data_IF_392631172464
#
_entry.id   IF_392631172464
#
_cell.length_a   1.000
_cell.length_b   1.000
_cell.length_c   1.000
_cell.angle_alpha   90.00
_cell.angle_beta   90.00
_cell.angle_gamma   90.00
#
_symmetry.space_group_name_H-M   'P 1'
#
loop_
_entity.id
_entity.type
_entity.pdbx_description
1 polymer ?
#
# COMPACT_ATOMS: atom_id res chain seq x y z
N UNK A 1 27.79 28.33 -33.67
CA UNK A 1 27.33 28.76 -32.01
C UNK A 1 26.13 29.18 -32.17
N UNK A 2 25.28 28.54 -31.25
CA UNK A 2 23.99 29.00 -30.96
C UNK A 2 24.25 30.67 -30.63
N UNK A 3 23.06 31.29 -31.03
CA UNK A 3 23.64 32.94 -30.52
C UNK A 3 22.65 33.23 -28.79
N UNK A 4 21.78 32.04 -28.87
CA UNK A 4 20.94 32.29 -28.07
C UNK A 4 21.52 31.84 -26.16
N UNK A 5 21.68 32.79 -25.30
CA UNK A 5 21.97 32.54 -23.83
C UNK A 5 21.47 31.54 -23.24
N UNK A 6 21.93 30.44 -22.99
CA UNK A 6 21.37 29.06 -22.69
C UNK A 6 21.38 29.47 -20.76
N UNK A 7 19.98 28.76 -20.00
CA UNK A 7 20.32 28.74 -18.95
C UNK A 7 20.20 27.60 -17.95
N UNK A 8 21.15 27.17 -17.10
CA UNK A 8 21.28 26.16 -16.78
C UNK A 8 20.57 25.39 -16.01
N UNK A 9 19.50 24.35 -16.54
CA UNK A 9 18.25 23.70 -16.11
C UNK A 9 18.78 22.80 -15.00
N UNK A 10 17.72 22.42 -13.50
CA UNK A 10 18.27 21.91 -12.53
C UNK A 10 17.36 20.54 -12.76
N UNK A 11 18.21 19.26 -12.82
CA UNK A 11 17.16 17.88 -12.95
C UNK A 11 16.52 17.46 -11.67
N UNK A 12 16.91 18.18 -10.27
CA UNK A 12 16.62 17.63 -9.18
C UNK A 12 15.72 18.15 -8.81
N UNK A 13 14.87 19.25 -9.31
CA UNK A 13 13.93 20.11 -8.52
C UNK A 13 12.66 19.34 -9.36
N UNK A 14 11.69 18.85 -8.27
CA UNK A 14 10.53 18.62 -8.71
C UNK A 14 9.29 19.07 -9.05
N UNK A 15 8.14 18.88 -9.40
CA UNK A 15 6.83 19.49 -9.60
C UNK A 15 6.63 19.75 -8.55
N UNK A 16 5.18 20.55 -8.34
CA UNK A 16 4.78 20.85 -7.06
C UNK A 16 3.96 19.29 -6.39
N UNK A 17 3.50 19.16 -7.54
CA UNK A 17 2.40 18.02 -7.12
C UNK A 17 3.12 16.77 -7.11
N UNK A 18 3.81 16.52 -7.61
CA UNK A 18 5.52 15.37 -7.34
C UNK A 18 5.90 15.34 -5.53
N UNK A 19 6.63 17.13 -5.44
CA UNK A 19 7.06 16.99 -4.22
C UNK A 19 5.75 17.03 -2.60
N UNK A 20 5.13 17.25 -3.65
CA UNK A 20 3.73 17.19 -1.74
C UNK A 20 3.61 15.46 -1.88
N UNK A 21 3.61 14.74 -2.85
CA UNK A 21 4.01 13.05 -2.56
C UNK A 21 5.17 12.70 -2.13
N UNK A 22 6.23 13.02 -2.45
CA UNK A 22 7.22 12.58 -1.44
C UNK A 22 7.49 13.56 0.08
N UNK A 23 6.95 14.58 0.13
CA UNK A 23 6.71 15.60 1.83
C UNK A 23 5.82 14.54 2.55
N UNK A 24 4.64 13.79 1.58
CA UNK A 24 3.62 13.08 2.35
C UNK A 24 4.49 11.75 2.73
N UNK A 25 5.09 10.90 1.62
CA UNK A 25 5.71 9.83 2.12
C UNK A 25 6.82 10.09 3.28
N UNK A 26 7.40 10.69 3.23
CA UNK A 26 8.46 11.56 4.26
C UNK A 26 8.27 11.15 5.77
N UNK A 27 7.13 12.02 5.97
CA UNK A 27 6.76 11.96 6.91
C UNK A 27 5.87 10.70 7.69
N UNK A 28 5.78 9.76 6.92
CA UNK A 28 4.59 8.38 7.21
C UNK A 28 6.06 7.33 7.23
N UNK A 29 6.99 7.41 6.60
CA UNK A 29 7.49 6.18 5.89
C UNK A 29 8.94 6.23 6.72
N UNK A 30 9.31 5.50 7.42
CA UNK A 30 10.46 6.07 8.49
C UNK A 30 11.73 5.23 7.80
N UNK A 31 12.77 5.74 7.63
CA UNK A 31 14.16 4.67 7.08
C UNK A 31 14.34 3.72 6.21
N UNK A 32 13.01 4.48 4.87
CA UNK A 32 12.87 3.55 3.74
C UNK A 32 13.30 4.50 2.22
N UNK A 33 14.49 5.60 2.55
CA UNK A 33 14.50 6.37 1.30
C UNK A 33 14.53 5.81 0.01
N UNK A 34 15.20 4.70 -0.28
CA UNK A 34 15.28 4.17 -1.61
C UNK A 34 14.07 3.66 -2.43
N UNK A 35 12.99 3.66 -1.56
CA UNK A 35 11.43 3.07 -1.78
C UNK A 35 10.79 4.37 -2.27
N UNK A 36 10.89 5.27 -0.81
CA UNK A 36 10.43 6.72 -1.47
C UNK A 36 11.05 7.26 -2.64
N UNK A 37 11.90 7.23 -2.96
CA UNK A 37 12.79 8.04 -4.30
C UNK A 37 12.32 7.07 -5.46
N UNK A 38 12.32 5.76 -4.96
CA UNK A 38 11.50 4.85 -6.36
C UNK A 38 10.26 4.96 -7.19
N UNK A 39 9.28 5.46 -5.86
CA UNK A 39 7.95 5.43 -5.92
C UNK A 39 7.85 7.12 -6.74
N UNK A 40 8.64 7.99 -5.75
CA UNK A 40 8.83 9.82 -7.03
C UNK A 40 9.09 9.49 -7.82
N UNK A 41 10.31 8.87 -8.33
CA UNK A 41 10.67 9.10 -9.22
C UNK A 41 9.99 8.69 -10.24
N UNK A 42 9.15 7.57 -10.18
CA UNK A 42 8.37 6.94 -11.33
C UNK A 42 6.80 8.08 -11.36
N UNK A 43 6.51 8.68 -10.60
CA UNK A 43 5.72 9.64 -10.59
C UNK A 43 5.95 10.74 -11.15
N UNK A 44 6.75 11.73 -10.89
CA UNK A 44 7.81 12.66 -11.39
C UNK A 44 7.72 12.29 -13.14
N UNK A 45 8.05 11.17 -13.62
CA UNK A 45 8.23 10.46 -15.08
C UNK A 45 6.36 10.36 -15.48
N UNK A 46 5.17 9.87 -14.95
CA UNK A 46 4.43 9.76 -14.88
C UNK A 46 3.70 11.49 -15.85
N UNK A 47 4.01 12.38 -13.97
CA UNK A 47 3.39 13.74 -14.90
C UNK A 47 3.98 14.62 -15.90
N UNK A 48 5.12 13.91 -16.36
CA UNK A 48 5.73 14.78 -17.61
C UNK A 48 5.00 14.01 -19.47
N UNK A 49 4.82 14.93 -20.16
CA UNK A 49 4.62 14.21 -21.24
C UNK A 49 5.39 13.31 -21.55
N UNK A 50 6.57 13.01 -21.43
CA UNK A 50 7.55 11.98 -21.54
C UNK A 50 7.15 10.65 -21.38
N UNK A 51 5.99 10.77 -20.51
CA UNK A 51 4.84 9.37 -20.32
C UNK A 51 4.36 8.66 -21.61
N UNK A 52 5.01 7.52 -21.73
CA UNK A 52 4.12 6.43 -22.91
C UNK A 52 3.71 5.63 -22.19
N UNK A 53 2.16 5.57 -22.87
CA UNK A 53 1.31 4.88 -21.94
C UNK A 53 1.73 3.20 -22.61
N UNK A 54 2.88 3.08 -22.36
CA UNK A 54 3.41 1.45 -22.38
C UNK A 54 3.60 0.31 -21.32
N UNK A 55 3.73 1.50 -20.25
CA UNK A 55 4.05 0.53 -18.94
C UNK A 55 3.19 0.68 -17.82
N UNK A 56 3.07 0.68 -16.66
CA UNK A 56 2.18 0.72 -15.55
C UNK A 56 3.59 2.30 -14.64
N UNK A 57 2.78 2.93 -14.15
CA UNK A 57 3.87 4.02 -13.64
C UNK A 57 4.64 3.41 -13.27
N UNK A 58 4.61 2.44 -12.12
CA UNK A 58 5.72 1.75 -11.39
C UNK A 58 5.63 0.59 -11.43
N UNK A 59 6.21 -0.83 -11.77
CA UNK A 59 6.65 -2.13 -11.32
C UNK A 59 7.89 -2.37 -10.54
N UNK A 60 7.52 -2.20 -8.92
CA UNK A 60 8.52 -2.47 -7.96
C UNK A 60 8.22 -3.68 -7.33
N UNK A 61 9.57 -4.35 -6.61
CA UNK A 61 9.46 -5.62 -6.30
C UNK A 61 10.71 -5.37 -4.92
N UNK A 62 9.69 -5.03 -3.65
CA UNK A 62 9.89 -4.69 -2.74
C UNK A 62 10.52 -5.87 -1.77
N UNK A 63 11.86 -5.55 -1.37
CA UNK A 63 12.24 -7.16 -0.21
C UNK A 63 13.17 -6.35 1.10
N UNK A 64 12.38 -7.44 1.94
CA UNK A 64 12.87 -7.22 3.06
C UNK A 64 11.95 -8.36 4.80
N UNK A 65 12.24 -8.30 5.66
CA UNK A 65 11.87 -8.72 6.64
C UNK A 65 9.98 -8.47 6.74
N UNK A 66 9.56 -9.51 7.52
CA UNK A 66 8.53 -8.65 7.80
C UNK A 66 8.26 -7.68 9.27
N UNK A 67 7.08 -6.52 8.76
CA UNK A 67 6.90 -5.49 9.37
C UNK A 67 8.12 -3.99 9.11
N UNK A 68 8.71 -4.23 8.07
CA UNK A 68 9.36 -2.75 7.64
C UNK A 68 8.81 -1.82 6.66
N UNK A 69 7.93 -2.26 6.44
CA UNK A 69 6.87 -1.55 5.63
C UNK A 69 6.55 -1.39 4.21
N UNK A 70 6.92 -2.75 4.21
CA UNK A 70 6.98 -2.84 2.20
C UNK A 70 5.55 -2.68 1.76
N UNK A 71 4.48 -3.34 2.46
CA UNK A 71 3.39 -3.21 2.44
C UNK A 71 2.33 -2.23 2.15
N UNK A 72 3.13 -1.31 3.51
CA UNK A 72 2.76 -0.32 4.24
C UNK A 72 2.66 1.14 2.89
N UNK A 73 3.81 1.08 2.04
CA UNK A 73 4.24 1.73 0.87
C UNK A 73 2.83 1.68 -0.20
N UNK A 74 2.16 0.59 0.01
CA UNK A 74 0.84 0.79 -1.03
C UNK A 74 -0.05 1.48 -0.32
N UNK A 75 -0.45 1.62 1.16
CA UNK A 75 -1.69 2.02 1.75
C UNK A 75 -1.00 3.05 1.51
N UNK A 76 0.12 3.89 2.18
CA UNK A 76 0.40 5.42 1.89
C UNK A 76 0.24 5.68 0.37
N UNK A 77 0.33 5.43 -0.69
CA UNK A 77 -0.14 5.62 -1.81
C UNK A 77 -1.65 5.72 -1.86
N UNK A 78 -2.58 4.32 -1.22
CA UNK A 78 -3.70 4.47 -1.56
C UNK A 78 -4.41 5.98 -0.77
N UNK A 79 -3.74 6.24 0.30
CA UNK A 79 -4.39 7.04 1.40
C UNK A 79 -3.92 8.62 0.76
N UNK A 80 -2.70 8.83 -0.37
CA UNK A 80 -2.64 9.94 -1.19
C UNK A 80 -3.30 10.26 -1.87
N UNK A 81 -3.61 9.13 -3.06
CA UNK A 81 -4.24 9.59 -4.31
C UNK A 81 -5.70 9.10 -4.31
N UNK A 82 -5.97 8.40 -2.95
CA UNK A 82 -7.51 7.62 -2.89
C UNK A 82 -8.09 8.40 -1.50
N UNK A 83 -7.70 9.04 -0.75
CA UNK A 83 -8.20 9.72 0.93
C UNK A 83 -8.77 8.34 1.30
N UNK A 84 -8.25 7.13 1.16
CA UNK A 84 -8.17 5.67 1.93
C UNK A 84 -7.24 4.75 1.59
N UNK A 85 -6.36 4.53 2.88
CA UNK A 85 -5.29 3.66 2.79
C UNK A 85 -5.67 1.97 2.83
N UNK A 86 -6.90 1.79 2.75
CA UNK A 86 -7.23 0.31 2.25
C UNK A 86 -8.11 0.01 0.61
N UNK A 87 -8.21 1.29 -0.36
CA UNK A 87 -8.17 1.52 -1.17
C UNK A 87 -7.60 1.21 -2.41
N UNK A 88 -7.12 -0.08 -2.54
CA UNK A 88 -5.96 -0.78 -3.28
C UNK A 88 -6.46 -2.35 -3.40
N UNK A 89 -5.99 -3.12 -4.53
CA UNK A 89 -6.27 -4.31 -4.98
C UNK A 89 -5.01 -5.30 -4.40
N UNK A 90 -5.62 -5.72 -3.17
CA UNK A 90 -4.47 -6.26 -2.65
C UNK A 90 -4.62 -8.21 -3.01
N UNK A 91 -3.47 -8.82 -3.41
CA UNK A 91 -3.64 -9.84 -3.81
C UNK A 91 -2.20 -10.83 -2.50
N UNK A 92 -2.94 -11.66 -1.88
CA UNK A 92 -1.81 -12.39 -1.22
C UNK A 92 -1.49 -13.45 -2.12
N UNK A 93 -0.72 -13.71 -2.42
CA UNK A 93 0.15 -14.82 -3.64
C UNK A 93 0.13 -16.22 -2.50
N UNK A 94 -0.01 -16.48 -1.27
CA UNK A 94 0.05 -17.23 -0.53
C UNK A 94 -1.25 -18.43 -1.09
N UNK A 95 -2.25 -17.22 -1.36
CA UNK A 95 -3.53 -18.08 -1.94
C UNK A 95 -3.38 -18.63 -3.56
N UNK A 96 -2.21 -18.41 -3.87
CA UNK A 96 -2.44 -19.04 -5.14
C UNK A 96 -1.02 -19.74 -5.83
N UNK A 97 -0.87 -20.76 -4.86
CA UNK A 97 -0.08 -21.74 -5.33
C UNK A 97 -0.19 -22.62 -6.10
N UNK A 98 -1.43 -22.82 -6.61
CA UNK A 98 -1.94 -24.20 -7.44
C UNK A 98 -1.94 -23.23 -8.65
N UNK A 99 -2.03 -24.25 -10.01
CA UNK A 99 -2.83 -23.23 -10.92
C UNK A 99 -3.50 -23.14 -11.73
N UNK A 100 -4.84 -24.36 -10.85
CA UNK A 100 -6.04 -23.60 -10.84
C UNK A 100 -6.86 -22.51 -9.82
N UNK A 101 -6.00 -22.25 -8.53
CA UNK A 101 -6.53 -20.96 -7.85
C UNK A 101 -5.85 -19.43 -8.86
N UNK A 102 -5.15 -19.82 -9.56
CA UNK A 102 -4.46 -18.76 -10.97
C UNK A 102 -5.48 -18.28 -11.18
N UNK A 103 -6.39 -19.41 -11.98
CA UNK A 103 -7.59 -18.69 -13.07
C UNK A 103 -8.57 -18.33 -12.08
N UNK A 104 -8.85 -18.09 -11.11
CA UNK A 104 -9.85 -17.01 -10.19
C UNK A 104 -9.26 -15.80 -10.32
N UNK A 105 -7.70 -15.22 -10.55
CA UNK A 105 -6.82 -14.66 -10.37
C UNK A 105 -6.77 -13.61 -12.06
N UNK A 106 -6.86 -14.65 -13.34
CA UNK A 106 -6.56 -14.16 -14.34
C UNK A 106 -7.51 -14.55 -15.07
N UNK A 107 -8.72 -15.63 -14.59
CA UNK A 107 -10.24 -15.83 -15.62
C UNK A 107 -9.72 -17.66 -16.01
N UNK A 108 -10.80 -17.88 -16.12
CA UNK A 108 -10.38 -19.48 -16.55
C UNK A 108 -11.11 -19.20 -18.27
N UNK A 109 -10.45 -20.03 -19.26
CA UNK A 109 -10.90 -19.90 -20.46
C UNK A 109 -12.02 -20.86 -20.66
N UNK A 110 -12.16 -20.23 -22.03
CA UNK A 110 -13.78 -20.81 -22.45
C UNK A 110 -13.97 -22.22 -22.41
N UNK A 111 -15.45 -22.59 -21.09
CA UNK A 111 -15.32 -23.96 -21.68
C UNK A 111 -15.06 -25.05 -20.27
N UNK A 112 -14.37 -24.31 -19.19
CA UNK A 112 -13.43 -24.47 -18.30
C UNK A 112 -14.75 -23.68 -16.89
N UNK A 113 -14.65 -24.10 -15.33
CA UNK A 113 -15.22 -23.95 -14.60
C UNK A 113 -15.02 -22.44 -13.89
N UNK A 114 -15.64 -21.32 -13.64
CA UNK A 114 -15.23 -19.83 -13.18
C UNK A 114 -15.13 -19.38 -14.56
N UNK A 115 -15.31 -19.75 -16.17
CA UNK A 115 -15.29 -18.94 -17.53
C UNK A 115 -16.14 -18.01 -16.94
N UNK A 116 -17.49 -17.84 -15.92
CA UNK A 116 -18.20 -16.24 -16.23
C UNK A 116 -17.99 -15.56 -15.16
N UNK A 117 -16.99 -16.18 -14.14
CA UNK A 117 -16.75 -15.43 -12.99
C UNK A 117 -15.56 -13.99 -13.20
N UNK A 118 -15.39 -13.24 -13.27
CA UNK A 118 -15.01 -11.77 -12.82
C UNK A 118 -13.51 -12.07 -12.79
N UNK A 119 -12.66 -12.33 -13.23
CA UNK A 119 -10.96 -12.39 -12.74
C UNK A 119 -10.96 -11.26 -11.97
N UNK A 120 -9.85 -11.14 -10.61
CA UNK A 120 -9.63 -10.23 -9.89
C UNK A 120 -9.03 -9.24 -10.39
N UNK A 121 -7.86 -9.74 -11.58
CA UNK A 121 -6.82 -8.74 -12.03
C UNK A 121 -8.04 -8.16 -13.70
N UNK A 122 -9.17 -8.26 -13.23
CA UNK A 122 -9.97 -7.38 -14.93
C UNK A 122 -10.04 -5.86 -14.76
N UNK A 123 -10.11 -5.24 -15.92
CA UNK A 123 -10.02 -3.83 -15.48
C UNK A 123 -11.02 -3.36 -14.42
N UNK A 124 -12.12 -3.76 -14.27
CA UNK A 124 -13.36 -2.80 -13.70
C UNK A 124 -12.41 -3.30 -11.99
N UNK A 125 -11.94 -4.90 -11.73
CA UNK A 125 -11.51 -5.00 -9.98
C UNK A 125 -10.17 -4.04 -10.17
N UNK A 126 -9.42 -4.05 -10.46
CA UNK A 126 -8.05 -2.63 -10.52
C UNK A 126 -8.58 -1.63 -10.49
N UNK A 127 -9.37 -1.25 -11.43
CA UNK A 127 -10.27 0.73 -10.87
C UNK A 127 -11.06 0.75 -9.59
N UNK A 128 -11.57 -0.40 -9.24
CA UNK A 128 -12.36 -0.15 -8.73
C UNK A 128 -12.24 0.74 -7.14
N UNK A 129 -11.31 0.58 -5.96
CA UNK A 129 -11.08 1.41 -5.61
C UNK A 129 -11.10 3.13 -5.72
N UNK A 130 -10.10 2.99 -7.01
CA UNK A 130 -9.73 4.68 -7.56
C UNK A 130 -11.61 4.78 -8.06
N UNK A 131 -12.26 4.29 -8.48
CA UNK A 131 -13.93 4.33 -8.89
C UNK A 131 -14.64 5.08 -7.36
N UNK A 132 -14.56 4.08 -6.21
CA UNK A 132 -15.21 4.20 -5.22
C UNK A 132 -14.59 5.73 -4.80
N UNK A 133 -13.51 6.30 -4.85
CA UNK A 133 -12.97 6.98 -4.25
C UNK A 133 -13.44 8.46 -5.08
N UNK A 134 -13.35 8.32 -6.17
CA UNK A 134 -13.72 9.50 -7.21
C UNK A 134 -15.67 9.31 -7.24
N UNK A 135 -16.13 8.46 -6.73
CA UNK A 135 -17.27 8.52 -6.12
C UNK A 135 -18.24 9.49 -5.11
N UNK A 136 -17.24 9.13 -3.77
CA UNK A 136 -17.36 9.82 -2.71
C UNK A 136 -17.07 10.91 -2.57
N UNK A 137 -16.19 11.25 -3.59
CA UNK A 137 -15.81 12.61 -3.76
C UNK A 137 -16.35 13.72 -4.68
N UNK A 138 -17.05 12.84 -5.71
CA UNK A 138 -18.31 13.54 -6.57
C UNK A 138 -19.70 13.54 -5.69
N UNK A 139 -20.00 12.92 -4.90
CA UNK A 139 -21.18 12.89 -4.51
C UNK A 139 -21.27 13.39 -3.34
N UNK A 140 -20.29 14.65 -3.18
CA UNK A 140 -20.42 15.14 -2.00
C UNK A 140 -21.03 16.70 -2.85
N UNK A 141 -21.02 17.01 -3.88
CA UNK A 141 -21.10 17.84 -4.61
C UNK A 141 -22.15 18.03 -6.13
N UNK A 142 -22.25 16.93 -6.33
CA UNK A 142 -23.15 16.39 -7.92
C UNK A 142 -24.10 15.28 -7.87
N UNK A 143 -25.51 15.92 -7.73
CA UNK A 143 -26.81 15.27 -7.98
C UNK A 143 -26.99 13.94 -9.01
N UNK A 144 -26.31 13.94 -10.05
CA UNK A 144 -25.90 12.56 -10.82
C UNK A 144 -25.03 11.63 -10.77
N UNK A 145 -24.15 12.65 -10.40
CA UNK A 145 -22.94 11.13 -9.41
C UNK A 145 -23.57 10.42 -8.30
N UNK A 146 -24.22 11.69 -7.47
CA UNK A 146 -24.92 10.14 -6.16
C UNK A 146 -26.13 9.43 -6.64
N UNK A 147 -26.99 9.47 -8.15
CA UNK A 147 -28.05 9.06 -8.36
C UNK A 147 -27.59 8.23 -8.67
N UNK A 148 -26.25 7.99 -10.05
CA UNK A 148 -25.45 6.63 -10.42
C UNK A 148 -25.29 5.89 -9.86
N UNK A 149 -24.57 6.25 -8.49
CA UNK A 149 -24.09 5.89 -7.60
C UNK A 149 -24.40 4.38 -6.36
N UNK A 150 -26.11 5.36 -6.47
CA UNK A 150 -27.38 4.55 -5.66
C UNK A 150 -27.76 2.91 -6.54
N UNK A 151 -27.47 3.77 -8.00
CA UNK A 151 -27.77 2.76 -8.88
C UNK A 151 -26.82 1.78 -8.98
N UNK A 152 -25.61 1.89 -8.80
CA UNK A 152 -24.15 0.93 -8.37
C UNK A 152 -24.35 0.50 -6.97
N UNK A 153 -24.74 0.61 -6.16
CA UNK A 153 -25.04 0.10 -4.75
C UNK A 153 -26.12 -1.09 -4.82
N UNK A 154 -27.34 -0.48 -5.40
CA UNK A 154 -28.50 -1.55 -5.17
C UNK A 154 -27.88 -2.50 -6.27
N UNK A 155 -27.23 -2.25 -7.68
CA UNK A 155 -26.72 -3.53 -7.73
C UNK A 155 -26.03 -4.45 -7.28
N UNK A 156 -24.88 -3.72 -6.88
CA UNK A 156 -23.98 -4.61 -5.60
C UNK A 156 -25.07 -5.30 -4.90
N UNK A 157 -25.72 -5.03 -4.42
CA UNK A 157 -26.46 -5.29 -3.24
C UNK A 157 -27.22 -6.76 -3.41
N UNK A 158 -27.67 -6.55 -4.96
CA UNK A 158 -28.56 -7.49 -5.71
C UNK A 158 -27.53 -8.89 -5.79
N UNK A 159 -26.35 -8.67 -6.29
CA UNK A 159 -25.43 -9.89 -6.78
C UNK A 159 -25.04 -10.07 -5.50
N UNK A 160 -24.55 -9.55 -3.71
CA UNK A 160 -24.38 -10.35 -2.91
C UNK A 160 -25.72 -10.93 -2.55
N UNK A 161 -26.81 -10.63 -2.64
CA UNK A 161 -28.08 -11.53 -1.62
C UNK A 161 -28.43 -12.45 -3.38
N UNK A 162 -28.08 -13.20 -4.25
CA UNK A 162 -28.18 -13.92 -5.00
C UNK A 162 -27.65 -14.94 -4.79
N UNK A 163 -28.65 -16.14 -4.53
CA UNK A 163 -27.62 -17.40 -3.99
C UNK A 163 -27.93 -18.85 -5.70
N UNK A 164 -28.21 -18.31 -6.78
CA UNK A 164 -28.61 -19.16 -7.71
C UNK A 164 -27.54 -18.33 -8.83
N UNK A 165 -26.73 -19.49 -9.40
CA UNK A 165 -25.27 -19.03 -9.86
C UNK A 165 -25.85 -18.49 -11.32
N UNK A 166 -26.80 -18.94 -12.40
CA UNK A 166 -27.43 -17.90 -13.36
C UNK A 166 -27.82 -16.75 -12.92
N UNK A 167 -28.82 -16.25 -12.20
CA UNK A 167 -28.83 -15.11 -11.78
C UNK A 167 -28.15 -14.32 -11.36
N UNK A 168 -27.15 -15.20 -10.85
CA UNK A 168 -25.49 -13.95 -10.24
C UNK A 168 -25.17 -13.42 -11.37
N UNK A 169 -24.88 -14.42 -12.43
CA UNK A 169 -24.51 -13.71 -13.68
C UNK A 169 -24.49 -12.63 -14.57
N UNK A 170 -26.27 -12.81 -14.31
CA UNK A 170 -27.02 -11.60 -15.09
C UNK A 170 -26.95 -10.78 -14.38
N UNK A 171 -27.09 -10.63 -12.96
CA UNK A 171 -26.32 -9.21 -11.77
C UNK A 171 -25.81 -8.92 -12.48
N UNK A 172 -24.46 -9.80 -12.09
CA UNK A 172 -22.77 -8.89 -12.50
C UNK A 172 -22.81 -8.20 -13.82
N UNK A 173 -23.64 -8.73 -14.59
CA UNK A 173 -23.64 -7.80 -15.72
C UNK A 173 -23.86 -6.46 -15.81
N UNK A 174 -25.57 -6.69 -15.11
CA UNK A 174 -25.82 -5.27 -14.77
C UNK A 174 -24.87 -3.98 -13.76
N UNK A 175 -24.39 -4.98 -13.01
CA UNK A 175 -23.14 -4.22 -11.86
C UNK A 175 -22.25 -3.52 -12.77
N UNK A 176 -21.19 -4.31 -14.09
CA UNK A 176 -20.59 -3.69 -14.47
C UNK A 176 -20.86 -3.04 -15.47
N UNK A 177 -22.10 -3.18 -15.99
CA UNK A 177 -22.82 -2.01 -16.74
C UNK A 177 -22.91 -0.68 -15.78
N UNK A 178 -23.36 -1.19 -14.72
CA UNK A 178 -23.50 0.38 -14.25
C UNK A 178 -22.12 1.05 -13.36
N UNK A 179 -20.67 0.27 -13.39
CA UNK A 179 -20.12 0.85 -13.05
C UNK A 179 -18.97 1.42 -13.89
N UNK A 180 -19.61 0.74 -15.67
CA UNK A 180 -18.98 1.63 -17.07
C UNK A 180 -20.06 2.94 -16.94
N UNK A 181 -21.21 3.26 -16.81
CA UNK A 181 -21.85 4.19 -17.07
C UNK A 181 -21.29 5.44 -16.80
N UNK A 182 -21.14 5.17 -14.53
CA UNK A 182 -20.06 5.83 -14.25
C UNK A 182 -19.06 6.72 -14.62
N UNK A 183 -18.41 5.34 -15.15
CA UNK A 183 -16.96 5.32 -14.96
C UNK A 183 -16.74 6.65 -16.40
N UNK A 184 -17.84 6.80 -17.40
CA UNK A 184 -18.10 7.43 -18.55
C UNK A 184 -18.18 9.03 -17.90
N UNK A 185 -19.02 8.99 -17.06
CA UNK A 185 -19.52 10.05 -16.38
C UNK A 185 -18.32 10.82 -15.41
N UNK A 186 -18.40 9.98 -14.81
CA UNK A 186 -16.91 11.04 -14.15
C UNK A 186 -15.41 11.20 -15.23
N UNK A 187 -15.04 10.51 -16.35
CA UNK A 187 -14.31 10.76 -17.49
C UNK A 187 -14.83 12.10 -18.16
N UNK A 188 -15.69 12.48 -18.13
CA UNK A 188 -16.58 13.52 -19.00
C UNK A 188 -16.42 14.77 -18.16
N UNK A 189 -16.45 14.55 -16.70
CA UNK A 189 -16.79 15.63 -15.75
C UNK A 189 -15.17 16.15 -15.16
N UNK A 190 -14.47 15.00 -15.05
CA UNK A 190 -13.39 15.39 -14.30
C UNK A 190 -12.31 15.07 -15.83
N UNK A 191 -11.88 16.13 -16.72
CA UNK A 191 -11.09 16.74 -17.56
C UNK A 191 -9.82 16.23 -16.60
N UNK A 192 -8.94 15.56 -17.24
CA UNK A 192 -7.50 15.26 -17.05
C UNK A 192 -7.14 14.83 -15.55
N UNK A 193 -7.94 14.23 -15.12
CA UNK A 193 -7.55 13.29 -13.38
C UNK A 193 -7.53 12.07 -13.84
N UNK A 194 -6.09 11.21 -14.30
CA UNK A 194 -6.26 9.73 -14.38
C UNK A 194 -6.53 8.62 -13.38
N UNK A 195 -7.19 7.82 -13.85
CA UNK A 195 -8.11 7.05 -12.76
C UNK A 195 -6.64 5.97 -12.09
N UNK A 196 -5.92 6.29 -11.06
CA UNK A 196 -4.92 5.70 -10.41
C UNK A 196 -5.31 4.48 -9.74
N UNK A 197 -4.90 3.28 -10.29
CA UNK A 197 -4.61 1.58 -9.70
C UNK A 197 -3.83 1.48 -8.87
N UNK A 198 -3.96 1.23 -8.11
CA UNK A 198 -2.50 0.18 -6.46
C UNK A 198 -2.98 -0.75 -6.18
N UNK A 199 -1.96 -1.57 -6.96
CA UNK A 199 -2.28 -3.51 -7.08
C UNK A 199 -1.00 -3.67 -6.23
N UNK A 200 -1.47 -4.53 -5.32
CA UNK A 200 -0.39 -5.21 -4.30
C UNK A 200 -0.23 -6.85 -4.27
N UNK A 201 0.87 -7.34 -4.98
CA UNK A 201 1.29 -8.62 -4.84
C UNK A 201 2.45 -9.10 -3.65
N UNK A 202 1.21 -9.67 -2.30
CA UNK A 202 2.04 -9.52 -1.04
C UNK A 202 2.26 -11.09 -1.51
N UNK A 203 3.63 -10.99 -0.82
CA UNK A 203 4.95 -12.29 -1.29
C UNK A 203 4.52 -13.46 -2.42
N UNK A 204 5.43 -12.75 -3.57
CA UNK A 204 4.72 -13.21 -4.97
C UNK A 204 5.84 -13.95 -5.35
N UNK A 205 7.11 -14.61 -3.78
CA UNK A 205 7.67 -15.92 -3.85
C UNK A 205 6.50 -17.13 -4.26
N UNK A 206 5.39 -17.18 -3.30
CA UNK A 206 4.71 -18.03 -2.90
C UNK A 206 3.54 -18.72 -4.13
N UNK A 207 3.59 -17.61 -5.07
CA UNK A 207 2.77 -17.76 -6.05
C UNK A 207 3.06 -18.96 -7.04
N UNK A 208 1.98 -19.25 -7.55
CA UNK A 208 2.01 -20.20 -9.01
C UNK A 208 2.99 -19.42 -9.63
N UNK A 209 4.22 -20.28 -10.88
CA UNK A 209 5.39 -19.12 -11.46
C UNK A 209 4.71 -19.15 -12.79
N UNK A 210 3.06 -19.48 -13.40
CA UNK A 210 2.04 -18.47 -14.33
C UNK A 210 1.68 -16.87 -13.60
N UNK A 211 1.77 -16.69 -12.44
CA UNK A 211 1.53 -15.84 -12.47
C UNK A 211 3.28 -14.71 -12.79
N UNK A 212 4.13 -15.08 -12.44
CA UNK A 212 5.32 -14.53 -12.76
C UNK A 212 5.37 -14.11 -14.43
N UNK A 213 5.14 -15.04 -15.67
CA UNK A 213 4.70 -14.81 -16.63
C UNK A 213 3.91 -13.78 -17.60
N UNK A 214 2.79 -13.90 -16.12
CA UNK A 214 1.50 -12.50 -16.73
C UNK A 214 2.18 -11.37 -16.54
N UNK A 215 3.07 -11.21 -15.18
CA UNK A 215 3.50 -10.11 -14.43
C UNK A 215 4.65 -9.53 -15.43
N UNK A 216 5.59 -10.96 -15.90
CA UNK A 216 6.33 -10.37 -16.94
C UNK A 216 5.64 -9.44 -18.59
N UNK A 217 4.52 -10.30 -18.64
CA UNK A 217 3.69 -9.48 -19.67
C UNK A 217 3.59 -7.70 -19.90
N UNK A 218 2.52 -7.92 -18.02
CA UNK A 218 2.09 -6.69 -17.61
C UNK A 218 3.50 -5.63 -17.69
N UNK A 219 4.77 -6.04 -17.02
CA UNK A 219 5.74 -5.04 -16.65
C UNK A 219 6.50 -4.47 -18.26
N UNK A 220 6.46 -5.92 -19.13
CA UNK A 220 6.55 -5.15 -20.82
C UNK A 220 5.75 -4.37 -21.06
N UNK A 221 4.54 -4.75 -21.53
CA UNK A 221 3.76 -3.95 -21.99
C UNK A 221 2.47 -3.03 -21.52
N UNK A 222 2.70 -2.75 -20.47
CA UNK A 222 1.50 -2.62 -19.61
C UNK A 222 -0.34 -3.12 -19.95
N UNK A 223 0.08 -3.89 -20.09
CA UNK A 223 -1.61 -4.63 -20.62
C UNK A 223 -1.44 -5.99 -20.97
N UNK A 224 -2.27 -7.24 -20.76
CA UNK A 224 -2.43 -8.34 -21.13
C UNK A 224 -3.55 -8.85 -21.58
N UNK A 225 -3.97 -10.11 -21.83
CA UNK A 225 -5.16 -10.57 -22.24
C UNK A 225 -5.38 -11.66 -20.89
N UNK A 226 -6.50 -11.50 -20.49
CA UNK A 226 -6.74 -12.72 -19.12
C UNK A 226 -7.98 -14.10 -19.74
N UNK A 227 -7.37 -14.82 -19.12
CA UNK A 227 -7.87 -16.17 -19.06
C UNK A 227 -9.67 -16.21 -20.09
N UNK A 228 -10.40 -15.45 -19.73
CA UNK A 228 -11.63 -15.50 -19.94
C UNK A 228 -11.60 -14.68 -21.47
N UNK A 229 -10.65 -14.11 -21.81
CA UNK A 229 -10.14 -13.34 -23.05
C UNK A 229 -10.13 -11.97 -23.36
N UNK A 230 -10.60 -11.24 -21.87
CA UNK A 230 -10.68 -10.00 -22.01
C UNK A 230 -9.26 -9.29 -21.82
N UNK A 231 -9.33 -7.90 -22.71
CA UNK A 231 -8.12 -7.48 -22.15
C UNK A 231 -7.73 -6.15 -20.64
N UNK A 232 -7.07 -6.47 -20.19
CA UNK A 232 -6.49 -5.31 -18.99
C UNK A 232 -5.32 -4.67 -19.27
N UNK A 233 -5.75 -3.47 -18.91
CA UNK A 233 -4.57 -2.65 -19.25
C UNK A 233 -4.41 -1.50 -17.67
N UNK A 234 -2.77 -1.88 -17.33
CA UNK A 234 -2.26 -1.73 -16.34
C UNK A 234 -1.63 -0.02 -16.39
N UNK A 235 -1.43 0.97 -17.55
CA UNK A 235 -0.81 2.23 -17.90
C UNK A 235 -0.91 3.18 -16.43
N UNK A 236 -1.58 3.11 -15.75
CA UNK A 236 -2.24 4.37 -14.48
C UNK A 236 -2.00 3.37 -13.11
N UNK A 237 -0.98 2.35 -13.16
CA UNK A 237 -1.12 1.52 -11.83
C UNK A 237 0.49 1.60 -11.91
N UNK A 238 0.23 1.18 -10.04
CA UNK A 238 1.49 1.29 -9.47
C UNK A 238 0.77 -0.27 -9.04
N UNK A 239 2.11 -1.03 -9.77
CA UNK A 239 2.29 -2.86 -9.14
C UNK A 239 3.42 -2.80 -8.04
N UNK A 240 3.08 -3.05 -6.90
CA UNK A 240 3.84 -3.10 -6.08
C UNK A 240 4.07 -4.76 -5.55
N UNK A 241 5.11 -5.42 -5.65
CA UNK A 241 5.17 -7.06 -4.90
C UNK A 241 6.07 -6.70 -3.87
N UNK A 242 5.90 -7.19 -2.95
CA UNK A 242 6.05 -7.68 -2.00
C UNK A 242 7.00 -9.03 -1.53
N UNK A 243 8.05 -9.04 -1.19
CA UNK A 243 9.05 -10.71 -1.43
C UNK A 243 9.74 -10.77 0.26
N UNK A 244 9.47 -11.55 1.20
CA UNK A 244 10.19 -11.99 2.50
C UNK A 244 11.88 -12.79 1.98
N UNK A 245 12.27 -12.67 0.68
CA UNK A 245 13.30 -13.54 0.54
C UNK A 245 14.55 -12.79 0.47
N UNK A 246 15.35 -13.68 1.09
CA UNK A 246 16.83 -12.80 1.13
C UNK A 246 16.54 -12.43 3.14
N UNK A 247 15.45 -11.99 3.77
CA UNK A 247 15.52 -11.50 4.69
C UNK A 247 16.44 -12.32 6.05
N UNK A 248 16.36 -13.75 6.42
CA UNK A 248 17.40 -14.35 7.38
C UNK A 248 19.04 -14.05 6.62
N UNK A 249 19.22 -14.40 5.20
CA UNK A 249 20.81 -14.22 4.70
C UNK A 249 21.12 -12.45 5.44
N UNK A 250 20.37 -11.76 5.18
CA UNK A 250 20.55 -10.42 5.09
C UNK A 250 20.56 -9.79 6.74
N UNK A 251 19.93 -10.44 7.41
CA UNK A 251 20.08 -10.31 8.90
C UNK A 251 21.65 -11.04 9.87
N UNK A 252 21.79 -12.05 8.63
CA UNK A 252 23.17 -12.87 9.05
C UNK A 252 24.36 -11.72 8.62
N UNK A 253 24.33 -11.21 7.56
CA UNK A 253 25.20 -10.61 7.29
C UNK A 253 25.51 -9.13 8.20
N UNK A 254 24.03 -8.43 8.46
CA UNK A 254 24.14 -7.32 9.69
C UNK A 254 24.47 -7.75 10.72
N UNK A 255 23.99 -9.32 11.01
CA UNK A 255 24.70 -9.66 12.64
C UNK A 255 26.06 -10.03 13.05
N UNK A 256 27.05 -9.56 11.68
CA UNK A 256 28.53 -10.08 11.49
C UNK A 256 28.52 -11.46 11.79
N UNK A 257 27.70 -12.61 11.14
CA UNK A 257 27.80 -14.32 11.68
C UNK A 257 28.18 -14.57 10.76
N UNK A 258 28.38 -14.33 8.97
CA UNK A 258 28.63 -15.12 8.32
C UNK A 258 30.03 -14.30 7.55
N UNK A 259 30.94 -15.52 7.91
CA UNK A 259 32.11 -15.08 7.18
C UNK A 259 32.28 -14.79 5.61
N UNK A 260 33.09 -13.26 5.61
CA UNK A 260 32.93 -12.13 4.74
C UNK A 260 33.99 -12.96 3.24
N UNK A 261 34.41 -13.91 3.38
CA UNK A 261 35.64 -14.03 2.63
C UNK A 261 35.42 -14.53 1.13
N UNK A 262 34.27 -14.45 0.56
CA UNK A 262 33.96 -15.13 -0.64
C UNK A 262 32.94 -13.48 -1.39
N UNK A 263 32.54 -12.71 -0.37
CA UNK A 263 31.83 -11.21 -1.06
C UNK A 263 32.87 -10.46 -1.56
N UNK A 264 33.85 -10.16 -0.54
CA UNK A 264 34.75 -9.05 -0.17
C UNK A 264 35.17 -8.98 -1.73
N UNK A 265 36.14 -9.78 -2.13
CA UNK A 265 36.74 -9.57 -3.63
C UNK A 265 35.99 -9.35 -4.76
N UNK A 266 34.74 -9.95 -4.47
CA UNK A 266 33.89 -8.86 -5.89
C UNK A 266 33.03 -7.31 -5.38
N UNK A 267 32.93 -6.99 -4.07
CA UNK A 267 32.59 -5.87 -3.52
C UNK A 267 33.46 -4.93 -4.17
N UNK A 268 34.59 -5.08 -4.27
CA UNK A 268 35.95 -3.72 -4.49
C UNK A 268 35.88 -3.55 -5.64
N UNK A 269 35.08 -3.99 -6.42
CA UNK A 269 35.15 -3.99 -8.00
C UNK A 269 33.89 -3.00 -8.59
N UNK A 270 32.70 -3.42 -8.10
CA UNK A 270 31.70 -2.82 -8.71
C UNK A 270 30.47 -1.62 -7.70
N UNK A 271 31.47 -1.56 -6.51
CA UNK A 271 30.86 -0.14 -5.43
C UNK A 271 29.35 -0.62 -5.05
N UNK A 272 28.76 -1.77 -5.26
CA UNK A 272 27.70 -1.74 -4.88
C UNK A 272 27.22 -2.46 -3.31
N UNK A 273 26.32 -2.45 -2.64
CA UNK A 273 25.95 -2.46 -1.91
C UNK A 273 25.79 -4.42 -1.75
N UNK A 274 26.47 -5.07 -0.47
CA UNK A 274 26.68 -6.25 -0.20
C UNK A 274 25.09 -7.19 0.12
N UNK A 275 24.75 -6.07 0.84
CA UNK A 275 23.03 -6.19 1.35
C UNK A 275 22.32 -7.01 0.12
N UNK A 276 22.27 -5.94 -0.96
CA UNK A 276 21.75 -5.98 -2.35
C UNK A 276 21.82 -7.26 -3.29
N UNK A 277 23.37 -7.49 -3.40
CA UNK A 277 24.15 -8.95 -4.00
C UNK A 277 23.70 -9.67 -3.43
N UNK A 278 23.53 -10.13 -1.88
CA UNK A 278 22.88 -11.06 -1.34
C UNK A 278 21.41 -11.36 -1.33
N UNK A 279 20.83 -10.35 -1.91
CA UNK A 279 19.08 -10.09 -1.68
C UNK A 279 18.86 -10.70 -3.71
N UNK A 280 19.72 -10.28 -4.34
CA UNK A 280 19.69 -10.45 -5.75
C UNK A 280 20.26 -11.90 -5.97
N UNK A 281 20.82 -12.68 -5.19
CA UNK A 281 21.17 -13.93 -5.16
C UNK A 281 19.96 -15.11 -4.55
N UNK A 282 19.26 -14.34 -3.69
CA UNK A 282 18.31 -15.02 -3.31
C UNK A 282 17.24 -15.53 -4.62
N UNK A 283 16.75 -13.85 -5.13
CA UNK A 283 15.99 -13.78 -5.84
C UNK A 283 16.55 -14.33 -7.61
N UNK A 284 17.49 -14.76 -7.73
CA UNK A 284 17.60 -15.26 -8.77
C UNK A 284 17.32 -17.09 -8.79
N UNK A 285 17.43 -17.16 -7.44
CA UNK A 285 16.69 -18.52 -7.21
C UNK A 285 15.15 -19.17 -7.47
N UNK A 286 14.75 -17.87 -7.46
CA UNK A 286 13.05 -18.20 -7.07
C UNK A 286 12.41 -17.31 -8.73
N UNK A 287 13.08 -16.72 -9.12
CA UNK A 287 12.73 -15.77 -10.13
C UNK A 287 13.51 -15.96 -11.55
N UNK A 288 12.94 -16.11 -13.00
CA UNK A 288 13.63 -16.34 -13.98
C UNK A 288 14.21 -15.19 -14.39
N UNK A 289 15.16 -14.94 -15.07
CA UNK A 289 16.18 -14.09 -15.60
C UNK A 289 15.29 -13.14 -16.04
N UNK A 290 14.04 -13.39 -17.05
CA UNK A 290 13.74 -12.76 -18.01
C UNK A 290 12.74 -11.38 -17.04
N UNK A 291 12.09 -12.09 -15.98
CA UNK A 291 11.06 -11.47 -15.04
C UNK A 291 12.51 -10.68 -14.17
N UNK A 292 13.24 -10.86 -13.89
CA UNK A 292 14.26 -10.18 -12.85
C UNK A 292 14.97 -9.02 -13.80
N UNK A 293 15.73 -9.05 -15.08
CA UNK A 293 15.41 -8.16 -16.10
C UNK A 293 14.59 -7.01 -16.55
N UNK A 294 13.16 -6.91 -16.44
CA UNK A 294 12.20 -6.65 -16.07
C UNK A 294 12.19 -5.41 -14.89
N UNK A 295 12.10 -6.00 -13.99
CA UNK A 295 12.43 -5.39 -12.45
C UNK A 295 13.28 -4.61 -11.97
N UNK A 296 14.43 -5.11 -12.33
CA UNK A 296 16.03 -5.17 -11.99
C UNK A 296 16.00 -3.55 -11.43
N UNK A 297 15.60 -2.31 -11.87
CA UNK A 297 15.70 -0.85 -11.76
C UNK A 297 15.07 -0.99 -10.64
N UNK A 298 13.84 -1.52 -10.25
CA UNK A 298 12.90 -1.12 -9.25
C UNK A 298 12.88 -2.04 -8.64
N UNK A 299 14.01 -2.97 -8.31
CA UNK A 299 13.98 -4.06 -6.87
C UNK A 299 14.65 -2.97 -5.68
N UNK A 300 13.98 -2.98 -5.11
CA UNK A 300 14.44 -2.09 -3.68
C UNK A 300 14.15 -2.87 -2.22
N UNK A 301 15.53 -2.88 -1.92
CA UNK A 301 15.95 -3.74 -0.39
C UNK A 301 15.40 -2.88 0.49
N UNK A 302 14.91 -3.03 1.47
CA UNK A 302 14.14 -2.26 3.10
C UNK A 302 14.98 -2.41 3.74
N UNK A 303 15.12 -1.64 4.98
CA UNK A 303 16.64 -1.75 5.65
C UNK A 303 15.36 -2.33 7.15
N UNK A 304 16.26 -2.96 8.05
CA UNK A 304 15.62 -3.28 9.07
C UNK A 304 15.43 -2.04 10.21
N UNK A 305 14.50 -2.11 10.89
CA UNK A 305 14.02 -1.10 11.76
C UNK A 305 14.57 -0.73 13.38
N UNK A 306 15.29 -0.19 13.23
CA UNK A 306 16.20 0.44 14.69
C UNK A 306 15.03 0.34 15.40
N UNK A 307 15.48 0.70 17.12
CA UNK A 307 14.28 1.21 17.74
C UNK A 307 13.99 2.84 17.88
N UNK A 308 15.32 3.54 17.36
CA UNK A 308 14.67 4.62 17.34
C UNK A 308 13.69 4.35 16.00
N UNK A 309 13.72 4.22 15.34
CA UNK A 309 12.83 4.26 14.23
C UNK A 309 11.25 3.49 14.46
N UNK A 310 11.82 2.64 15.38
CA UNK A 310 10.11 2.18 15.74
C UNK A 310 9.34 3.22 16.95
N UNK A 311 9.98 3.94 17.43
CA UNK A 311 10.05 4.95 18.01
C UNK A 311 9.41 6.09 17.34
N UNK A 312 10.05 6.77 16.46
CA UNK A 312 9.15 7.47 15.77
C UNK A 312 8.07 6.88 14.98
N UNK A 313 7.72 5.84 14.73
CA UNK A 313 6.57 4.66 14.37
C UNK A 313 5.26 4.78 15.09
N UNK A 314 5.64 4.56 16.45
CA UNK A 314 4.55 5.03 18.13
C UNK A 314 4.58 6.22 17.77
N UNK A 315 5.20 7.37 17.55
CA UNK A 315 4.72 8.72 17.93
C UNK A 315 3.95 8.86 16.61
N UNK A 316 4.40 9.11 15.33
CA UNK A 316 3.54 9.21 14.09
C UNK A 316 1.67 8.10 14.38
N UNK A 317 1.68 7.13 14.67
CA UNK A 317 0.95 6.25 14.45
C UNK A 317 -0.54 6.76 16.04
N UNK A 318 0.33 7.14 17.20
CA UNK A 318 -0.16 7.52 18.55
C UNK A 318 -1.03 9.36 17.91
N UNK A 319 0.01 10.18 17.24
CA UNK A 319 -0.68 11.46 16.57
C UNK A 319 -1.50 10.63 16.11
N UNK A 320 -1.68 10.61 14.82
CA UNK A 320 -2.80 9.93 13.81
C UNK A 320 -4.01 9.91 14.68
N UNK A 321 -3.94 8.69 15.84
CA UNK A 321 -5.22 8.21 16.56
C UNK A 321 -5.57 9.69 17.89
N UNK A 322 -4.76 10.17 17.90
CA UNK A 322 -5.45 11.83 18.88
C UNK A 322 -6.08 12.08 17.67
N UNK A 323 -5.35 12.68 16.45
CA UNK A 323 -6.12 13.64 15.23
C UNK A 323 -7.35 13.21 14.65
N UNK A 324 -7.90 11.74 14.69
CA UNK A 324 -9.03 10.63 14.75
C UNK A 324 -9.97 10.75 15.94
N UNK A 325 -9.68 10.33 17.10
CA UNK A 325 -10.51 11.03 18.08
C UNK A 325 -10.52 12.33 18.24
N UNK A 326 -10.11 13.31 18.31
CA UNK A 326 -10.28 14.81 17.99
C UNK A 326 -11.70 15.41 17.03
N UNK A 327 -11.25 14.78 15.87
CA UNK A 327 -12.02 14.72 14.69
C UNK A 327 -13.67 13.70 15.18
N UNK A 328 -13.97 12.67 15.83
CA UNK A 328 -14.83 11.90 15.77
C UNK A 328 -15.60 11.64 17.49
N UNK A 329 -14.22 11.80 17.91
CA UNK A 329 -15.11 12.18 19.49
C UNK A 329 -14.50 13.35 20.35
N UNK A 330 -14.49 14.45 20.46
CA UNK A 330 -13.99 15.78 20.20
C UNK A 330 -13.11 15.51 21.91
N UNK A 331 -12.49 15.12 22.18
CA UNK A 331 -11.94 15.03 23.43
C UNK A 331 -10.21 15.17 23.22
N UNK A 332 -9.40 15.40 24.38
CA UNK A 332 -7.62 15.49 23.43
C UNK A 332 -7.27 14.24 24.65
N UNK A 333 -6.48 13.47 23.53
CA UNK A 333 -5.72 12.42 24.37
C UNK A 333 -4.14 13.20 24.20
N UNK A 334 -3.34 13.31 25.51
CA UNK A 334 -1.80 13.04 25.59
C UNK A 334 -1.34 11.84 25.85
N UNK A 335 -0.86 11.92 25.44
CA UNK A 335 0.27 10.12 26.11
C UNK A 335 1.71 10.56 26.35
N UNK A 336 2.11 10.08 27.08
CA UNK A 336 3.43 10.63 28.31
C UNK A 336 4.78 9.87 27.55
N UNK A 337 5.92 9.98 27.47
CA UNK A 337 6.67 9.60 27.15
C UNK A 337 7.11 7.90 27.54
N UNK A 338 6.68 7.82 28.58
CA UNK A 338 6.95 6.67 29.57
C UNK A 338 5.92 5.59 29.02
N UNK A 339 4.36 5.84 28.64
CA UNK A 339 4.02 5.19 28.29
C UNK A 339 4.36 4.92 26.50
N UNK A 340 4.93 5.77 25.74
CA UNK A 340 5.69 5.43 24.70
C UNK A 340 6.70 4.55 24.50
N UNK A 341 7.38 4.31 25.58
CA UNK A 341 8.37 3.79 25.92
C UNK A 341 8.03 2.52 26.76
N UNK A 342 6.88 2.27 27.33
CA UNK A 342 6.22 0.86 27.34
C UNK A 342 5.79 0.51 26.40
N UNK A 343 5.39 0.96 25.37
CA UNK A 343 5.14 0.03 24.47
C UNK A 343 6.28 -0.12 23.06
N UNK A 344 7.28 0.70 23.44
CA UNK A 344 8.39 0.30 22.55
C UNK A 344 9.18 -0.83 23.42
N UNK A 345 9.19 -1.06 24.68
CA UNK A 345 9.36 -2.24 24.89
C UNK A 345 9.08 -3.43 25.04
N UNK A 346 7.52 -3.79 25.01
CA UNK A 346 6.16 -4.52 24.45
C UNK A 346 6.16 -4.79 22.99
N UNK A 347 6.80 -3.92 22.38
CA UNK A 347 6.83 -4.21 20.93
C UNK A 347 7.91 -4.93 20.49
N UNK A 348 8.92 -4.68 21.03
CA UNK A 348 10.81 -4.97 20.75
C UNK A 348 10.83 -6.57 21.46
N UNK A 349 9.78 -7.02 22.41
CA UNK A 349 10.14 -8.48 22.33
C UNK A 349 10.02 -9.65 21.29
N UNK A 350 9.33 -9.29 20.10
CA UNK A 350 9.36 -9.87 19.17
C UNK A 350 10.24 -9.56 17.39
N UNK A 351 11.52 -9.01 17.44
CA UNK A 351 12.08 -7.98 16.52
C UNK A 351 11.60 -8.63 15.13
N UNK A 352 11.51 -10.04 15.06
CA UNK A 352 11.36 -10.71 13.83
C UNK A 352 9.62 -9.91 12.53
N UNK A 353 8.88 -9.43 13.90
CA UNK A 353 7.85 -8.65 13.27
C UNK A 353 7.66 -7.65 12.94
N UNK A 354 8.47 -6.84 12.93
CA UNK A 354 9.11 -5.34 13.14
C UNK A 354 7.74 -4.67 13.48
N UNK A 355 7.89 -3.10 12.80
CA UNK A 355 6.51 -2.39 13.53
C UNK A 355 5.13 -2.99 13.47
N UNK A 356 4.88 -4.27 12.70
CA UNK A 356 3.36 -4.66 12.54
C UNK A 356 3.05 -4.99 14.41
N UNK A 357 4.01 -5.36 14.97
CA UNK A 357 3.68 -5.46 17.43
C UNK A 357 3.32 -4.17 17.32
N UNK A 358 4.25 -2.33 16.82
CA UNK A 358 3.79 -1.51 16.92
C UNK A 358 2.15 -1.57 17.13
N UNK A 359 1.23 -1.58 16.17
CA UNK A 359 -0.07 -1.67 16.15
C UNK A 359 -0.90 -2.35 16.80
N UNK A 360 -0.52 -3.30 16.78
CA UNK A 360 -1.17 -4.47 18.14
C UNK A 360 -0.87 -3.76 19.19
N UNK A 361 0.19 -3.51 19.45
CA UNK A 361 0.43 -2.83 21.29
C UNK A 361 -0.28 -1.70 21.39
N UNK A 362 -0.44 -1.03 20.25
CA UNK A 362 -1.24 0.66 20.44
C UNK A 362 -3.05 0.07 20.70
N UNK A 363 -2.74 -0.59 19.98
CA UNK A 363 -4.65 -1.46 20.06
C UNK A 363 -4.62 -1.98 21.52
N UNK A 364 -4.45 -2.71 21.91
CA UNK A 364 -4.38 -3.58 22.90
C UNK A 364 -4.04 -2.68 24.61
N UNK A 365 -3.09 -1.66 24.21
CA UNK A 365 -2.67 -1.03 25.55
C UNK A 365 -3.45 0.85 25.44
N UNK A 366 -3.72 1.09 24.16
CA UNK A 366 -4.47 2.42 24.07
C UNK A 366 -5.67 2.22 23.72
N UNK A 367 -6.28 1.74 22.17
CA UNK A 367 -7.46 1.49 22.48
C UNK A 367 -8.57 1.16 22.43
N UNK A 368 -8.25 -0.23 22.91
CA UNK A 368 -9.03 -1.26 23.83
C UNK A 368 -9.75 -0.46 25.42
N UNK A 369 -8.59 0.13 25.91
CA UNK A 369 -9.48 0.94 26.94
C UNK A 369 -9.79 2.18 26.52
N UNK A 370 -9.44 2.64 25.80
CA UNK A 370 -10.28 3.97 25.41
C UNK A 370 -11.97 3.86 25.15
N UNK A 371 -12.00 2.61 24.29
CA UNK A 371 -12.58 2.25 23.68
C UNK A 371 -14.31 1.98 24.68
N UNK A 372 -13.47 1.01 25.99
CA UNK A 372 -14.17 0.98 27.21
C UNK A 372 -14.52 1.64 27.76
N UNK A 373 -13.60 2.91 28.27
CA UNK A 373 -13.60 3.94 28.65
C UNK A 373 -15.35 5.03 28.17
N UNK A 374 -14.89 4.97 26.93
CA UNK A 374 -15.66 5.32 25.90
C UNK A 374 -17.32 5.19 26.40
N UNK A 375 -17.45 3.64 26.17
CA UNK A 375 -18.81 3.30 26.16
C UNK A 375 -19.27 2.98 27.81
N UNK A 376 -18.60 3.20 28.26
CA UNK A 376 -18.77 3.12 30.28
C UNK A 376 -19.18 4.60 29.98
N UNK A 377 -19.43 5.80 29.38
CA UNK A 377 -19.33 7.20 29.84
C UNK A 377 -18.41 7.54 30.38
N UNK A 378 -17.42 7.23 30.74
CA UNK A 378 -16.28 7.18 31.85
C UNK A 378 -15.59 8.60 31.40
N UNK A 379 -15.09 9.00 29.98
CA UNK A 379 -14.89 9.89 28.61
C UNK A 379 -16.05 10.20 28.35
N UNK A 380 -15.63 11.36 28.59
CA UNK A 380 -17.02 12.37 27.63
C UNK A 380 -16.33 13.83 26.66
N UNK A 381 -17.53 14.32 25.71
CA UNK A 381 -16.65 15.41 24.64
C UNK A 381 -16.22 16.23 25.42
N UNK A 382 -15.10 16.85 24.97
CA UNK A 382 -14.30 18.21 26.05
C UNK A 382 -13.39 17.59 26.62
N UNK A 383 -13.48 16.45 27.45
CA UNK A 383 -12.10 16.40 28.13
C UNK A 383 -10.69 16.20 27.68
N UNK A 384 -9.94 16.00 28.52
CA UNK A 384 -8.42 16.11 28.63
C UNK A 384 -8.15 14.48 28.94
N UNK A 385 -7.45 13.96 28.69
CA UNK A 385 -7.20 12.29 29.02
C UNK A 385 -5.54 12.70 28.75
N UNK A 386 -4.78 12.27 29.78
CA UNK A 386 -4.09 11.88 30.03
C UNK A 386 -3.29 10.17 30.24
N UNK A 387 -2.42 9.52 28.74
CA UNK A 387 -2.20 8.50 29.22
C UNK A 387 -0.50 8.27 29.97
N UNK A 388 -0.25 7.71 30.77
CA UNK A 388 0.92 7.81 31.52
C UNK A 388 1.10 6.16 32.02
N UNK A 389 2.60 6.43 32.34
CA UNK A 389 2.79 4.58 32.73
C UNK A 389 2.95 4.65 34.61
N UNK A 390 1.72 3.85 35.29
CA UNK A 390 1.95 3.69 36.99
C UNK A 390 2.14 2.53 36.79
N UNK A 391 2.95 1.69 37.91
CA UNK A 391 3.07 0.72 37.82
C UNK A 391 3.13 -0.70 37.25
N UNK A 392 3.78 -0.45 36.08
CA UNK A 392 3.72 -1.22 34.85
C UNK A 392 2.76 -0.88 33.96
N UNK A 393 1.77 -0.28 34.08
CA UNK A 393 0.49 -0.48 33.39
C UNK A 393 0.39 1.15 32.67
N UNK A 394 -0.23 1.06 31.76
CA UNK A 394 -0.70 2.47 30.96
C UNK A 394 -2.16 2.73 31.68
N UNK A 395 -1.83 3.70 33.05
CA UNK A 395 -3.20 4.12 33.17
C UNK A 395 -4.19 6.09 32.66
N UNK A 396 -5.34 6.39 32.37
CA UNK A 396 -5.55 7.01 31.99
C UNK A 396 -6.02 8.14 33.10
N UNK A 397 -5.88 9.37 32.97
CA UNK A 397 -6.29 10.54 33.78
C UNK A 397 -7.05 11.28 33.41
N UNK A 398 -7.91 11.60 33.62
CA UNK A 398 -8.77 12.58 33.06
C UNK A 398 -8.60 14.15 34.15
N UNK A 399 -7.96 14.87 33.13
CA UNK A 399 -7.98 16.42 33.93
C UNK A 399 -9.14 17.00 34.52
N UNK A 400 -9.36 17.44 35.73
CA UNK A 400 -10.35 18.05 36.32
C UNK A 400 -9.83 19.34 35.88
N UNK A 401 -11.46 19.76 35.86
CA UNK A 401 -11.46 21.25 35.44
C UNK A 401 -10.54 22.30 36.27
N UNK A 402 -10.30 22.80 35.37
CA UNK A 402 -9.17 23.89 36.34
C UNK A 402 -9.86 25.24 36.78
N UNK A 403 -11.03 25.12 36.87
CA UNK A 403 -11.74 25.61 37.12
C UNK A 403 -12.61 25.85 38.84
N UNK A 404 -11.89 25.71 40.20
CA UNK A 404 -12.54 26.22 41.45
C UNK A 404 -11.24 26.40 42.72
N UNK A 405 -10.22 27.29 42.33
CA UNK A 405 -9.75 27.11 43.55
C UNK A 405 -9.39 29.04 43.13
N UNK A 406 -10.94 29.64 43.92
CA UNK A 406 -10.59 30.84 44.54
C UNK A 406 -11.25 31.18 45.78
#
# INVERSE_FOLDING_TARGET
MPTDVFTKLDPDILCEQTKELEDFLLERIINQQRAIKCVVSAYDKFNSPLWQLEKPILSALFLGPSGVGKTYIAEMLAEYFLDDPTAFTKIECANYVERHEISKLLGAPPGYIGYNELPILSQNNIELPAIQHAQMALMKTDKEAQRLSKEIEKARQNCLKSTNKLESNSLMQIYMQKIKEFQSYISEKTEDVPIISIILFDEIEKAHPSLHHFLLEVTSKGRTRLGNGEETLFYNSFIIMTSNAGSRSIAEMVKGKKEIGFIREKTEKSGENPIYDCAMLELKKMFTTEFLGRIEKNIVVFKNLSDDDIKKIIDIQLNDLSIFLTKNFPFELIISDEAKEFILEKASDHPEYGARLVSDKIDKHIKEPLARMINTGQIVTGCKIFANLENGNIVFLKASDLLSFS
#
